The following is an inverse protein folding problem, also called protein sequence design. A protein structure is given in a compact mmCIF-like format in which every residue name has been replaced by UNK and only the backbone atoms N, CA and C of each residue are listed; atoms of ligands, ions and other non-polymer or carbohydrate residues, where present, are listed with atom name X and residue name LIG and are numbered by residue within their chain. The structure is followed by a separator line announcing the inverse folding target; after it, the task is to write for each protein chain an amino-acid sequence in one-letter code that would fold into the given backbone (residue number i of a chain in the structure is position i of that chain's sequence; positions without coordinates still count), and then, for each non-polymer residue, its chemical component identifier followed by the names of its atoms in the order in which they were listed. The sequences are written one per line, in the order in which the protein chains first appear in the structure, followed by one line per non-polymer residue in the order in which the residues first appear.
data_IF_430946501109
#
_entry.id   IF_430946501109
#
_cell.length_a   1.000
_cell.length_b   1.000
_cell.length_c   1.000
_cell.angle_alpha   90.00
_cell.angle_beta   90.00
_cell.angle_gamma   90.00
#
_symmetry.space_group_name_H-M   'P 1'
#
loop_
_entity.id
_entity.type
_entity.pdbx_description
1 polymer ?
#
# COMPACT_ATOMS: atom_id res chain seq x y z
N UNK A 1 -60.56 67.94 -9.98
CA UNK A 1 -60.02 67.79 -8.62
C UNK A 1 -61.37 66.14 -8.51
N UNK A 2 -60.58 65.25 -9.21
CA UNK A 2 -61.29 63.99 -8.79
C UNK A 2 -60.52 62.76 -8.12
N UNK A 3 -60.67 62.09 -7.27
CA UNK A 3 -61.01 60.33 -7.12
C UNK A 3 -60.06 59.40 -7.00
N UNK A 4 -59.50 59.21 -6.02
CA UNK A 4 -59.14 57.56 -5.45
C UNK A 4 -58.30 56.79 -6.14
N UNK A 5 -57.38 55.53 -5.22
CA UNK A 5 -56.53 55.18 -5.22
C UNK A 5 -56.56 53.34 -5.60
N UNK A 6 -55.52 53.24 -6.65
CA UNK A 6 -55.62 51.73 -7.11
C UNK A 6 -54.07 51.08 -6.66
N UNK A 7 -54.09 50.27 -5.87
CA UNK A 7 -53.09 48.79 -5.53
C UNK A 7 -52.24 48.86 -6.46
N UNK A 8 -50.90 48.25 -6.69
CA UNK A 8 -50.10 48.17 -7.40
C UNK A 8 -49.16 47.15 -6.41
N UNK A 9 -49.71 46.25 -5.90
CA UNK A 9 -49.11 45.04 -6.10
C UNK A 9 -47.48 44.79 -5.90
N UNK A 10 -46.91 44.05 -4.66
CA UNK A 10 -45.50 43.74 -4.23
C UNK A 10 -44.81 43.23 -5.25
N UNK A 11 -43.79 43.77 -5.91
CA UNK A 11 -42.89 42.86 -6.55
C UNK A 11 -41.73 42.38 -5.88
N UNK A 12 -42.55 41.13 -5.92
CA UNK A 12 -41.30 39.84 -5.41
C UNK A 12 -40.12 39.87 -5.27
N UNK A 13 -39.35 40.26 -4.30
CA UNK A 13 -38.18 40.22 -4.50
C UNK A 13 -37.81 38.87 -3.14
N UNK A 14 -36.66 37.74 -4.07
CA UNK A 14 -35.41 37.33 -3.24
C UNK A 14 -35.57 35.85 -4.01
N UNK A 15 -34.58 35.74 -5.08
CA UNK A 15 -33.65 35.14 -5.20
C UNK A 15 -32.88 34.05 -4.16
N UNK A 16 -33.65 33.08 -3.60
CA UNK A 16 -33.06 32.33 -2.75
C UNK A 16 -32.49 31.50 -3.56
N UNK A 17 -31.33 31.28 -4.27
CA UNK A 17 -30.53 29.96 -4.47
C UNK A 17 -30.36 29.42 -3.71
N UNK A 18 -30.65 27.67 -3.61
CA UNK A 18 -29.82 27.10 -3.08
C UNK A 18 -29.14 27.01 -1.56
N UNK A 19 -30.00 26.28 -0.97
CA UNK A 19 -29.77 24.91 -0.23
C UNK A 19 -30.94 23.60 -0.69
N UNK A 20 -30.70 23.14 -1.74
CA UNK A 20 -30.92 21.42 -1.71
C UNK A 20 -30.30 21.00 -0.85
N UNK A 21 -30.75 20.27 0.33
CA UNK A 21 -29.82 19.03 0.63
C UNK A 21 -29.65 18.02 -0.13
N UNK A 22 -29.05 18.21 -0.96
CA UNK A 22 -28.22 16.87 -1.26
C UNK A 22 -27.91 16.14 -0.20
N UNK A 23 -28.86 15.20 -0.25
CA UNK A 23 -28.75 13.95 0.69
C UNK A 23 -27.72 13.55 0.01
N UNK A 24 -26.35 14.08 -0.03
CA UNK A 24 -25.20 12.53 -0.52
C UNK A 24 -25.68 11.81 0.90
N UNK A 25 -26.35 10.14 0.76
CA UNK A 25 -25.94 9.55 1.19
C UNK A 25 -24.32 8.95 1.19
N UNK A 26 -23.63 10.15 2.00
CA UNK A 26 -22.27 9.20 2.63
C UNK A 26 -22.47 7.85 2.83
N UNK A 27 -22.60 7.26 1.54
CA UNK A 27 -21.74 5.79 1.40
C UNK A 27 -20.40 5.90 2.32
N UNK A 28 -21.02 5.74 3.76
CA UNK A 28 -19.69 5.54 4.46
C UNK A 28 -18.99 4.41 4.13
N UNK A 29 -18.23 4.82 3.01
CA UNK A 29 -17.12 4.05 2.81
C UNK A 29 -16.40 4.12 4.11
N UNK A 30 -16.54 2.55 4.62
CA UNK A 30 -15.90 2.48 5.84
C UNK A 30 -14.06 2.80 5.49
N UNK A 31 -13.52 3.55 5.93
CA UNK A 31 -12.15 3.93 5.65
C UNK A 31 -11.48 3.54 6.78
N UNK A 32 -11.32 2.05 6.17
CA UNK A 32 -11.06 0.67 7.10
C UNK A 32 -9.73 1.07 7.64
N UNK A 33 -9.52 1.92 8.76
CA UNK A 33 -8.28 2.35 9.31
C UNK A 33 -7.28 1.35 9.04
N UNK A 34 -6.56 1.60 8.11
CA UNK A 34 -5.42 1.09 7.69
C UNK A 34 -3.98 0.79 8.16
N UNK A 35 -4.15 1.67 9.41
CA UNK A 35 -3.04 2.30 10.01
C UNK A 35 -2.48 1.59 10.87
N UNK A 36 -2.21 0.78 10.68
CA UNK A 36 -1.41 -0.31 11.70
C UNK A 36 -0.51 0.47 12.41
N UNK A 37 -0.32 0.69 13.95
CA UNK A 37 0.79 1.44 14.82
C UNK A 37 1.39 0.59 15.42
N UNK A 38 2.79 0.19 15.17
CA UNK A 38 3.49 -0.36 16.37
C UNK A 38 3.08 -0.30 17.73
N UNK A 39 4.03 -0.86 18.94
CA UNK A 39 4.02 -1.11 20.05
C UNK A 39 4.02 0.10 20.76
N UNK A 40 4.41 1.26 20.34
CA UNK A 40 4.80 2.90 20.89
C UNK A 40 3.88 3.74 19.64
N UNK A 41 3.28 3.15 19.30
CA UNK A 41 1.87 3.82 18.95
C UNK A 41 2.61 4.43 17.18
N UNK A 42 4.03 4.20 16.87
CA UNK A 42 4.27 4.84 15.10
C UNK A 42 3.79 3.89 14.24
N UNK A 43 3.32 4.52 13.14
CA UNK A 43 3.15 3.88 11.74
C UNK A 43 4.49 3.06 11.28
N UNK A 44 4.27 1.60 11.09
CA UNK A 44 5.01 1.06 10.12
C UNK A 44 4.99 1.18 8.83
N UNK A 45 5.99 1.74 8.53
CA UNK A 45 6.94 2.29 7.68
C UNK A 45 7.19 1.33 6.60
N UNK A 46 6.66 -0.02 6.32
CA UNK A 46 7.23 -0.59 5.18
C UNK A 46 6.11 -2.15 5.78
N UNK A 47 6.13 -2.96 4.56
CA UNK A 47 5.21 -3.85 4.91
C UNK A 47 5.80 -5.41 5.58
N UNK A 48 6.91 -5.17 5.27
CA UNK A 48 7.69 -6.22 5.93
C UNK A 48 7.80 -5.76 7.55
N UNK A 49 7.49 -4.73 8.02
CA UNK A 49 7.43 -4.30 9.62
C UNK A 49 6.17 -5.12 10.27
N UNK A 50 5.35 -5.09 9.63
CA UNK A 50 3.93 -5.52 10.09
C UNK A 50 3.43 -6.37 10.55
N UNK A 51 3.78 -7.70 11.63
CA UNK A 51 3.39 -8.30 12.12
C UNK A 51 2.13 -9.19 11.60
N UNK A 52 2.40 -10.45 10.81
CA UNK A 52 1.84 -11.62 10.39
C UNK A 52 0.47 -11.18 10.42
N UNK A 53 0.04 -11.39 12.23
CA UNK A 53 -1.18 -11.52 12.42
C UNK A 53 -1.94 -10.14 12.18
N UNK A 54 -1.29 -9.29 11.99
CA UNK A 54 -1.93 -7.43 11.51
C UNK A 54 -1.77 -7.39 10.36
N UNK A 55 -1.84 -8.13 9.31
CA UNK A 55 -1.91 -7.76 7.97
C UNK A 55 -3.07 -8.11 7.36
N UNK A 56 -3.49 -7.62 6.08
CA UNK A 56 -4.44 -6.97 5.43
C UNK A 56 -4.16 -8.23 4.73
N UNK A 57 -5.54 -9.10 4.35
CA UNK A 57 -5.31 -9.97 3.00
C UNK A 57 -4.47 -9.60 1.64
N UNK A 58 -4.78 -8.23 1.58
CA UNK A 58 -4.02 -7.39 0.24
C UNK A 58 -2.82 -7.49 1.01
N UNK A 59 -2.38 -6.64 1.67
CA UNK A 59 -1.10 -7.11 2.50
C UNK A 59 -0.24 -8.40 2.19
N UNK A 60 -0.99 -8.85 2.46
CA UNK A 60 -0.39 -10.36 2.22
C UNK A 60 -0.06 -11.01 0.86
N UNK A 61 -1.10 -10.63 0.03
CA UNK A 61 -1.21 -10.56 -1.48
C UNK A 61 0.51 -9.86 -2.20
N UNK A 62 0.72 -8.66 -1.84
CA UNK A 62 2.13 -7.56 -2.02
C UNK A 62 3.00 -8.25 -1.87
N UNK A 63 3.23 -8.92 -0.53
CA UNK A 63 4.29 -9.85 0.10
C UNK A 63 4.54 -11.02 -0.92
N UNK A 64 3.67 -11.72 -0.60
CA UNK A 64 3.85 -13.12 -1.76
C UNK A 64 4.18 -12.47 -3.07
N UNK A 65 3.68 -11.27 -3.70
CA UNK A 65 4.41 -11.11 -5.10
C UNK A 65 5.49 -10.70 -4.77
N UNK A 66 5.93 -9.83 -3.95
CA UNK A 66 7.57 -9.64 -3.40
C UNK A 66 8.50 -10.36 -3.05
N UNK A 67 7.96 -11.43 -2.94
CA UNK A 67 8.45 -12.58 -2.46
C UNK A 67 9.37 -13.40 -3.60
N UNK A 68 7.83 -13.43 -4.62
CA UNK A 68 7.85 -14.62 -5.63
C UNK A 68 9.09 -13.28 -6.65
N UNK A 69 9.29 -12.17 -6.75
CA UNK A 69 10.10 -11.35 -6.97
C UNK A 69 11.47 -11.61 -7.10
N UNK A 70 11.30 -11.51 -5.54
CA UNK A 70 12.91 -11.74 -5.22
C UNK A 70 13.20 -13.45 -5.24
N UNK A 71 12.74 -14.14 -5.46
CA UNK A 71 13.16 -15.56 -5.63
C UNK A 71 13.17 -15.71 -7.40
N UNK A 72 12.82 -15.04 -8.11
CA UNK A 72 12.79 -15.33 -9.67
C UNK A 72 13.51 -14.30 -10.38
N UNK A 73 13.64 -12.92 -9.66
CA UNK A 73 14.79 -11.76 -10.27
C UNK A 73 15.56 -11.36 -9.50
N UNK A 74 15.83 -11.64 -8.23
CA UNK A 74 17.01 -11.24 -7.39
C UNK A 74 18.33 -12.39 -8.01
N UNK A 75 19.53 -11.95 -8.37
CA UNK A 75 20.46 -12.82 -8.56
C UNK A 75 21.49 -12.16 -8.02
N UNK A 76 23.02 -13.12 -8.15
CA UNK A 76 24.02 -12.54 -8.07
C UNK A 76 25.00 -12.46 -9.19
N UNK A 77 25.74 -11.61 -9.09
CA UNK A 77 26.25 -11.18 -10.23
C UNK A 77 27.82 -10.67 -9.71
N UNK A 78 28.91 -11.12 -10.46
CA UNK A 78 30.38 -10.53 -9.74
C UNK A 78 30.38 -10.51 -8.16
N UNK A 79 29.59 -11.26 -7.38
CA UNK A 79 29.45 -11.61 -6.06
C UNK A 79 28.66 -10.16 -5.35
N UNK A 80 27.92 -9.78 -6.19
CA UNK A 80 26.53 -8.62 -5.81
C UNK A 80 25.15 -8.85 -6.06
N UNK A 81 24.74 -8.52 -5.29
CA UNK A 81 23.09 -8.59 -6.03
C UNK A 81 22.44 -7.47 -7.07
N UNK A 82 21.49 -8.34 -7.56
CA UNK A 82 20.87 -7.38 -8.88
C UNK A 82 19.71 -8.05 -9.11
N UNK A 83 18.83 -7.01 -9.75
CA UNK A 83 17.66 -6.73 -10.16
C UNK A 83 17.17 -7.08 -11.87
N UNK A 84 16.64 -8.09 -11.86
CA UNK A 84 16.76 -8.64 -13.78
C UNK A 84 15.56 -8.28 -14.03
N UNK A 85 14.75 -7.38 -13.45
CA UNK A 85 13.71 -6.89 -13.61
C UNK A 85 13.65 -5.20 -13.84
N UNK A 86 13.25 -5.16 -15.52
CA UNK A 86 12.86 -3.55 -15.22
C UNK A 86 11.93 -3.02 -14.53
N UNK A 87 11.24 -1.33 -13.95
CA UNK A 87 10.44 -1.24 -13.67
C UNK A 87 9.47 -1.29 -14.78
N UNK A 88 9.29 -1.30 -15.46
CA UNK A 88 7.89 -1.81 -15.82
C UNK A 88 7.27 -3.05 -15.94
N UNK A 89 8.33 -3.66 -15.83
CA UNK A 89 7.93 -5.12 -15.74
C UNK A 89 7.76 -4.99 -14.37
N UNK A 90 7.82 -4.62 -13.39
CA UNK A 90 7.64 -4.98 -11.90
C UNK A 90 6.48 -4.63 -11.68
N UNK A 91 6.31 -3.20 -12.68
CA UNK A 91 4.50 -2.97 -12.29
C UNK A 91 3.82 -3.90 -12.75
N UNK A 92 3.99 -4.69 -14.32
CA UNK A 92 3.27 -5.35 -14.71
C UNK A 92 2.83 -6.82 -13.85
N UNK A 93 3.70 -7.22 -12.65
CA UNK A 93 3.14 -7.74 -11.64
C UNK A 93 2.32 -7.53 -10.48
N UNK A 94 1.88 -5.90 -10.98
CA UNK A 94 1.18 -5.48 -9.82
C UNK A 94 1.36 -5.05 -8.20
N UNK A 95 2.76 -4.45 -8.26
CA UNK A 95 3.58 -4.08 -7.48
C UNK A 95 3.98 -2.43 -7.63
N UNK A 96 3.62 -1.71 -6.81
CA UNK A 96 3.82 0.00 -6.94
C UNK A 96 5.52 0.20 -7.06
N UNK A 97 5.37 1.75 -7.65
CA UNK A 97 6.45 2.17 -7.17
C UNK A 97 7.01 2.09 -6.21
N UNK A 98 6.67 2.55 -4.99
CA UNK A 98 7.32 2.83 -3.94
C UNK A 98 7.84 1.13 -3.78
N UNK A 99 7.11 0.06 -3.97
CA UNK A 99 8.10 -1.46 -3.73
C UNK A 99 8.80 -1.35 -4.47
N UNK A 100 9.07 -1.02 -5.44
CA UNK A 100 10.33 -0.51 -6.49
C UNK A 100 11.55 -0.05 -5.82
N UNK A 101 11.89 0.96 -5.40
CA UNK A 101 12.17 1.81 -4.69
C UNK A 101 12.91 1.32 -3.40
N UNK A 102 12.28 0.65 -2.53
CA UNK A 102 12.31 -0.09 -1.24
C UNK A 102 13.72 -1.67 -1.87
N UNK A 103 12.90 -2.23 -2.97
CA UNK A 103 13.48 -3.00 -3.70
C UNK A 103 14.99 -2.81 -3.73
N UNK A 104 15.31 -1.96 -4.66
CA UNK A 104 16.53 -1.14 -4.92
C UNK A 104 17.77 -0.81 -3.77
N UNK A 105 16.69 0.15 -2.84
CA UNK A 105 17.63 -0.06 -1.54
C UNK A 105 17.75 -0.85 -0.70
N UNK A 106 17.47 -2.25 -0.61
CA UNK A 106 17.11 -3.18 0.13
C UNK A 106 18.67 -4.10 -0.61
N UNK A 107 18.86 -3.61 -2.15
CA UNK A 107 19.75 -4.34 -2.77
C UNK A 107 21.05 -3.85 -2.88
N UNK A 108 21.39 -2.45 -2.85
CA UNK A 108 22.16 -1.47 -1.89
C UNK A 108 22.73 -1.72 -1.44
N UNK A 109 22.14 -1.99 -0.11
CA UNK A 109 21.99 -2.09 1.04
C UNK A 109 22.73 -3.51 1.58
N UNK A 110 22.77 -4.95 0.74
CA UNK A 110 22.96 -5.81 0.78
C UNK A 110 24.40 -6.03 0.61
N UNK A 111 24.24 -5.39 -1.04
CA UNK A 111 25.81 -5.36 -1.67
C UNK A 111 26.80 -4.70 -0.69
N UNK A 112 26.01 -3.02 -0.49
CA UNK A 112 27.14 -2.45 0.86
C UNK A 112 27.66 -3.64 2.19
N UNK A 113 26.83 -4.41 2.42
CA UNK A 113 26.70 -5.24 3.64
C UNK A 113 27.84 -6.07 2.77
N UNK A 114 27.77 -7.21 2.13
CA UNK A 114 28.95 -7.86 1.51
C UNK A 114 29.81 -7.54 1.09
N UNK A 115 30.05 -6.22 0.90
CA UNK A 115 31.62 -5.45 0.41
C UNK A 115 32.38 -4.51 1.67
N UNK A 116 30.84 -4.41 3.03
CA UNK A 116 32.13 -4.47 4.22
C UNK A 116 32.45 -5.57 5.16
N UNK A 117 32.05 -6.66 4.79
CA UNK A 117 32.11 -8.11 5.91
C UNK A 117 32.76 -8.96 4.74
N UNK A 118 32.87 -8.85 3.78
CA UNK A 118 33.58 -9.64 2.47
C UNK A 118 32.97 -10.71 2.25
N UNK A 119 31.65 -10.75 2.83
CA UNK A 119 30.86 -11.72 2.07
C UNK A 119 30.74 -12.69 0.87
N UNK A 120 30.76 -13.49 1.11
CA UNK A 120 29.86 -14.67 -0.56
C UNK A 120 28.58 -14.00 -0.79
N UNK A 121 28.03 -13.32 -1.62
CA UNK A 121 26.70 -12.95 -2.09
C UNK A 121 25.64 -13.83 -2.56
N UNK A 122 26.41 -15.07 -3.01
CA UNK A 122 26.00 -16.50 -3.51
C UNK A 122 25.71 -17.29 -2.32
N UNK A 123 26.21 -17.51 -1.59
CA UNK A 123 25.80 -18.06 -0.45
C UNK A 123 24.43 -17.58 0.54
N UNK A 124 24.62 -15.83 0.52
CA UNK A 124 23.44 -15.33 1.18
C UNK A 124 22.25 -15.36 0.32
N UNK A 125 22.41 -15.55 -0.97
CA UNK A 125 21.38 -14.71 -1.76
C UNK A 125 20.74 -16.70 -1.59
N UNK A 126 21.37 -18.01 -1.78
CA UNK A 126 20.75 -18.71 -1.56
C UNK A 126 20.13 -19.59 0.01
N UNK A 127 20.41 -19.32 0.66
CA UNK A 127 19.95 -18.67 2.13
C UNK A 127 18.77 -17.99 2.49
N UNK A 128 18.82 -17.07 1.40
CA UNK A 128 17.36 -16.52 1.49
C UNK A 128 16.40 -16.73 0.49
N UNK A 129 17.00 -16.88 -0.61
CA UNK A 129 15.85 -18.37 -1.34
C UNK A 129 15.02 -19.65 -0.56
N UNK A 130 16.21 -20.20 0.46
CA UNK A 130 15.60 -20.94 1.14
C UNK A 130 14.06 -20.55 2.42
N UNK A 131 14.34 -19.23 2.66
CA UNK A 131 13.92 -18.45 3.39
C UNK A 131 12.53 -17.87 2.47
N UNK A 132 12.51 -17.40 1.40
CA UNK A 132 11.66 -17.40 0.65
C UNK A 132 10.85 -18.39 0.14
N UNK A 133 11.43 -19.99 -0.07
CA UNK A 133 10.77 -20.51 -0.39
C UNK A 133 9.93 -21.48 0.64
N UNK A 134 10.25 -21.14 2.00
CA UNK A 134 9.35 -21.68 3.28
C UNK A 134 8.33 -20.93 3.30
N UNK A 135 8.35 -19.53 3.42
CA UNK A 135 7.57 -18.80 3.50
C UNK A 135 6.25 -18.62 2.16
N UNK A 136 6.66 -18.65 0.74
CA UNK A 136 6.08 -18.91 0.28
C UNK A 136 5.15 -20.43 -0.21
N UNK A 137 5.58 -21.18 1.40
CA UNK A 137 4.38 -22.69 0.76
C UNK A 137 3.79 -22.76 2.28
N UNK A 138 3.54 -21.31 3.25
CA UNK A 138 2.54 -21.28 4.31
C UNK A 138 1.28 -20.79 3.53
N UNK A 139 0.37 -21.61 4.06
CA UNK A 139 -0.91 -21.30 3.99
C UNK A 139 -1.33 -19.97 4.16
N UNK A 140 -2.05 -19.29 3.44
CA UNK A 140 -2.48 -18.18 4.03
C UNK A 140 -3.65 -18.09 5.09
N UNK A 141 -2.98 -18.47 6.18
CA UNK A 141 -4.32 -18.08 7.76
C UNK A 141 -4.78 -16.86 8.14
N UNK A 142 -6.13 -17.19 7.00
CA UNK A 142 -7.58 -16.90 7.26
C UNK A 142 -7.88 -16.59 8.62
N UNK A 143 -7.32 -16.20 9.61
CA UNK A 143 -7.75 -15.61 11.10
C UNK A 143 -9.79 -15.54 10.48
N UNK A 144 -10.54 -16.79 11.44
CA UNK A 144 -11.99 -16.24 11.67
C UNK A 144 -12.23 -14.77 11.98
N UNK A 145 -13.05 -14.56 11.90
CA UNK A 145 -13.53 -13.06 12.07
C UNK A 145 -14.16 -13.89 13.51
N UNK A 146 -13.78 -13.41 15.02
CA UNK A 146 -14.36 -14.00 15.70
C UNK A 146 -15.37 -12.18 15.85
N UNK A 147 -16.19 -12.35 15.40
CA UNK A 147 -17.77 -11.06 15.87
C UNK A 147 -18.06 -11.81 16.77
N UNK A 148 -17.51 -11.05 18.34
CA UNK A 148 -18.73 -11.07 19.38
C UNK A 148 -19.87 -10.34 19.15
#
# INVERSE_FOLDING_TARGET
MKIKPTIALILLTTSLLTQGCDYSEDVAQEIKDTTFLDSRGKEYKFLGQIPDSLRTEQQNVTIKKLLQVHREYFKVENNRFVLKLSKQEFFTKGLSDYDYNVTLQEIDGNNKYVDEYGLDADSLNQEMIKTIDSSLKRPNIAFPNNAK
#
